data_IF_287417185334
#
_entry.id   IF_287417185334
#
_cell.length_a   1.000
_cell.length_b   1.000
_cell.length_c   1.000
_cell.angle_alpha   90.00
_cell.angle_beta   90.00
_cell.angle_gamma   90.00
#
_symmetry.space_group_name_H-M   'P 1'
#
loop_
_entity.id
_entity.type
_entity.pdbx_description
1 polymer ?
#
# COMPACT_ATOMS: atom_id res chain seq x y z
N UNK A 1 8.04 2.71 1.07
CA UNK A 1 9.10 2.36 1.39
C UNK A 1 9.74 1.34 0.99
N UNK A 2 8.76 0.07 0.63
CA UNK A 2 9.44 -1.07 0.23
C UNK A 2 9.68 -1.09 -1.39
N UNK A 3 9.47 0.20 -1.94
CA UNK A 3 9.96 0.68 -3.48
C UNK A 3 11.86 0.89 -2.99
N UNK A 4 11.69 2.12 -2.55
CA UNK A 4 13.16 1.95 -1.76
C UNK A 4 14.14 1.07 -1.06
N UNK A 5 13.13 0.23 -0.60
CA UNK A 5 14.07 -1.33 -0.01
C UNK A 5 14.57 -2.42 -1.57
N UNK A 6 13.50 -1.81 -2.34
CA UNK A 6 13.84 -2.94 -3.54
C UNK A 6 15.08 -2.17 -3.80
N UNK A 7 15.06 -1.00 -4.33
CA UNK A 7 16.26 -0.05 -4.96
C UNK A 7 17.56 -0.40 -4.28
N UNK A 8 17.25 -0.61 -2.97
CA UNK A 8 18.60 -0.52 -2.03
C UNK A 8 18.90 -1.90 -1.97
N UNK A 9 18.50 -3.05 -2.06
CA UNK A 9 18.90 -4.48 -2.17
C UNK A 9 18.94 -4.97 -3.49
N UNK A 10 18.97 -4.06 -4.61
CA UNK A 10 18.78 -4.29 -5.80
C UNK A 10 17.90 -5.56 -6.35
N UNK A 11 16.61 -5.47 -6.48
CA UNK A 11 15.54 -6.04 -6.68
C UNK A 11 15.25 -7.25 -5.93
N UNK A 12 15.47 -7.25 -4.66
CA UNK A 12 15.29 -7.95 -3.61
C UNK A 12 13.99 -8.29 -2.61
N UNK A 13 13.33 -7.21 -2.69
CA UNK A 13 12.53 -7.30 -2.25
C UNK A 13 11.12 -7.33 -2.33
N UNK A 14 10.50 -8.74 -1.54
CA UNK A 14 9.01 -8.70 -1.79
C UNK A 14 8.06 -7.98 -0.77
N UNK A 15 6.41 -7.59 -0.95
CA UNK A 15 5.82 -7.42 0.12
C UNK A 15 5.17 -8.45 0.04
N UNK A 16 4.70 -8.92 1.25
CA UNK A 16 3.62 -9.59 2.28
C UNK A 16 2.78 -8.52 3.05
N UNK A 17 1.72 -8.78 2.80
CA UNK A 17 0.24 -7.67 3.20
C UNK A 17 -0.83 -8.47 3.73
N UNK A 18 -1.13 -8.37 5.40
CA UNK A 18 -2.46 -8.64 5.25
C UNK A 18 -3.65 -7.72 5.80
N UNK A 19 -4.84 -8.05 5.86
CA UNK A 19 -5.46 -7.12 6.81
C UNK A 19 -5.54 -7.02 8.00
N UNK A 20 -4.64 -7.97 8.95
CA UNK A 20 -4.49 -7.62 10.03
C UNK A 20 -5.68 -8.47 10.65
N UNK A 21 -5.23 -9.07 12.36
CA UNK A 21 -6.51 -10.02 12.99
C UNK A 21 -6.54 -9.44 14.40
N UNK A 22 -4.79 -8.71 14.69
CA UNK A 22 -5.44 -8.29 15.86
C UNK A 22 -5.42 -6.99 16.57
N UNK A 23 -6.89 -6.76 16.75
CA UNK A 23 -8.04 -5.60 16.34
C UNK A 23 -7.21 -4.85 18.03
N UNK A 24 -7.03 -5.04 19.28
CA UNK A 24 -6.41 -4.92 20.79
C UNK A 24 -4.74 -4.17 20.07
N UNK A 25 -4.53 -5.06 19.49
CA UNK A 25 -2.56 -4.63 19.03
C UNK A 25 -2.81 -3.40 18.27
N UNK A 26 -3.75 -3.47 17.50
CA UNK A 26 -3.82 -2.26 16.07
C UNK A 26 -3.81 -0.94 16.92
N UNK A 27 -5.20 -0.88 17.69
CA UNK A 27 -6.07 0.13 18.44
C UNK A 27 -4.70 0.45 19.16
N UNK A 28 -3.92 -0.09 20.44
CA UNK A 28 -2.58 0.12 20.93
C UNK A 28 -1.47 0.89 20.26
N UNK A 29 -1.61 0.71 19.71
CA UNK A 29 -0.20 1.53 18.53
C UNK A 29 -1.14 2.92 17.88
N UNK A 30 -2.38 3.51 18.13
CA UNK A 30 -2.82 4.33 17.22
C UNK A 30 -3.65 4.24 15.98
N UNK A 31 -3.71 2.80 15.37
CA UNK A 31 -4.58 2.42 14.35
C UNK A 31 -5.97 2.46 14.93
N UNK A 32 -6.69 2.29 13.22
CA UNK A 32 -8.06 2.45 13.31
C UNK A 32 -8.61 1.13 13.71
N UNK A 33 -9.41 0.62 14.50
CA UNK A 33 -10.23 -0.78 14.67
C UNK A 33 -11.28 -0.69 13.47
N UNK A 34 -11.50 -1.42 12.16
CA UNK A 34 -11.41 -1.97 11.41
C UNK A 34 -12.73 -3.16 11.50
N UNK A 35 -13.76 -3.43 11.07
CA UNK A 35 -15.00 -4.80 11.20
C UNK A 35 -14.42 -5.77 10.26
N UNK A 36 -14.46 -6.62 10.21
CA UNK A 36 -13.94 -8.04 9.35
C UNK A 36 -13.94 -8.04 7.70
N UNK A 37 -15.13 -7.50 7.19
CA UNK A 37 -15.41 -6.92 6.05
C UNK A 37 -14.21 -5.81 5.30
N UNK A 38 -14.50 -4.57 6.26
CA UNK A 38 -13.67 -3.33 6.30
C UNK A 38 -12.44 -3.59 6.21
N UNK A 39 -12.10 -4.38 7.01
CA UNK A 39 -10.32 -4.50 6.79
C UNK A 39 -10.20 -5.50 5.52
N UNK A 40 -10.82 -6.35 4.52
CA UNK A 40 -10.23 -6.96 3.64
C UNK A 40 -10.63 -5.87 2.81
N UNK A 41 -11.51 -4.92 2.60
CA UNK A 41 -11.77 -3.94 1.76
C UNK A 41 -10.72 -3.01 1.58
N UNK A 42 -10.40 -2.32 2.78
CA UNK A 42 -9.64 -1.79 2.97
C UNK A 42 -8.10 -2.40 2.43
N UNK A 43 -7.33 -3.30 2.80
CA UNK A 43 -6.65 -4.20 2.20
C UNK A 43 -6.36 -4.06 0.87
N UNK A 44 -7.85 -4.60 -0.04
CA UNK A 44 -7.99 -3.76 -1.71
C UNK A 44 -7.79 -2.50 -1.59
N UNK A 45 -8.32 -1.86 -1.23
CA UNK A 45 -8.17 -0.68 -1.99
C UNK A 45 -6.37 -0.34 -1.10
N UNK A 46 -5.92 -0.78 -0.33
CA UNK A 46 -4.28 -0.34 -0.33
C UNK A 46 -3.44 -0.96 -1.13
N UNK A 47 -3.46 -2.26 -1.71
CA UNK A 47 -3.19 -2.69 -3.03
C UNK A 47 -3.20 -1.89 -4.06
N UNK A 48 -4.45 -1.43 -4.50
CA UNK A 48 -4.79 -0.51 -5.42
C UNK A 48 -3.71 0.93 -5.34
N UNK A 49 -3.90 1.49 -3.90
CA UNK A 49 -3.27 2.77 -4.09
C UNK A 49 -1.77 2.48 -4.28
N UNK A 50 -1.42 1.11 -3.16
CA UNK A 50 0.63 0.64 -3.53
C UNK A 50 0.86 0.70 -5.52
N UNK A 51 -0.14 0.11 -6.16
CA UNK A 51 0.39 0.07 -7.20
C UNK A 51 0.15 1.28 -8.29
N UNK A 52 -0.64 2.10 -7.94
CA UNK A 52 -0.81 3.57 -8.51
C UNK A 52 0.24 4.39 -7.94
N UNK A 53 0.76 4.09 -6.80
CA UNK A 53 2.07 5.42 -6.39
C UNK A 53 3.46 4.64 -7.39
N UNK A 54 3.63 3.15 -7.62
CA UNK A 54 4.20 2.63 -8.26
C UNK A 54 4.59 2.74 -9.88
N UNK A 55 3.68 3.34 -10.24
CA UNK A 55 3.18 3.38 -11.98
C UNK A 55 3.80 4.69 -12.16
N UNK A 56 5.07 5.06 -12.19
CA UNK A 56 5.85 6.42 -12.46
C UNK A 56 6.13 6.29 -13.98
N UNK A 57 5.58 5.61 -14.55
CA UNK A 57 5.77 6.12 -16.35
C UNK A 57 3.97 6.90 -16.68
N UNK A 58 3.52 6.84 -15.57
CA UNK A 58 1.91 7.80 -15.39
C UNK A 58 2.47 9.47 -15.41
N UNK A 59 1.74 10.43 -15.93
CA UNK A 59 2.25 11.80 -15.92
C UNK A 59 1.01 12.01 -14.46
N UNK A 60 0.98 13.20 -13.98
CA UNK A 60 0.33 13.72 -12.87
C UNK A 60 0.64 12.60 -11.79
N UNK A 61 -0.04 14.03 -10.42
CA UNK A 61 -0.47 12.68 -9.63
C UNK A 61 -1.21 11.82 -9.16
N UNK A 62 -1.32 10.63 -8.16
CA UNK A 62 -2.28 9.68 -8.58
C UNK A 62 -3.37 10.32 -7.26
N UNK A 63 -4.81 10.53 -8.03
CA UNK A 63 -6.22 10.37 -7.19
C UNK A 63 -6.71 9.17 -6.81
N UNK A 64 -6.91 9.49 -5.81
CA UNK A 64 -8.14 8.16 -5.30
C UNK A 64 -8.43 8.39 -4.25
N UNK A 65 -9.80 8.00 -4.30
CA UNK A 65 -11.07 8.54 -3.72
C UNK A 65 -11.58 7.31 -3.06
N UNK A 66 -11.54 6.02 -1.99
CA UNK A 66 -11.74 5.23 -1.62
C UNK A 66 -12.89 5.41 -0.51
N UNK A 67 -13.33 4.25 0.37
CA UNK A 67 -14.13 4.10 1.57
C UNK A 67 -13.03 4.37 2.86
N UNK A 68 -11.86 3.77 2.41
CA UNK A 68 -10.69 3.93 3.54
C UNK A 68 -9.58 4.54 3.30
N UNK A 69 -9.23 4.73 1.93
CA UNK A 69 -8.07 6.05 1.56
C UNK A 69 -8.41 6.61 0.81
N UNK A 70 -7.94 7.90 0.88
CA UNK A 70 -8.00 8.80 -0.21
C UNK A 70 -6.67 9.59 -0.05
N UNK A 71 -6.69 9.80 -2.08
CA UNK A 71 -5.13 10.38 -2.40
C UNK A 71 -5.68 11.69 -3.33
N UNK A 72 -5.18 13.10 -3.03
CA UNK A 72 -5.50 14.26 -3.46
C UNK A 72 -4.32 14.59 -4.93
N UNK A 73 -3.86 14.18 -5.71
CA UNK A 73 -2.54 14.41 -6.55
C UNK A 73 -1.42 13.53 -5.70
N UNK A 74 -1.40 12.41 -5.04
CA UNK A 74 -0.04 12.15 -4.04
C UNK A 74 1.19 11.74 -5.63
N UNK A 75 2.25 12.38 -5.17
CA UNK A 75 3.60 12.11 -5.77
C UNK A 75 3.65 10.08 -5.88
N UNK A 76 3.75 10.17 -7.39
CA UNK A 76 4.51 8.45 -7.87
C UNK A 76 5.81 8.56 -7.33
N UNK A 77 5.88 7.23 -7.09
CA UNK A 77 7.52 6.94 -6.87
C UNK A 77 8.09 6.42 -5.58
N UNK A 78 9.39 6.44 -5.94
CA UNK A 78 10.31 5.85 -6.43
C UNK A 78 9.84 4.16 -7.11
N UNK A 79 9.68 4.61 -8.41
CA UNK A 79 9.53 3.27 -9.53
C UNK A 79 10.46 2.01 -8.42
N UNK A 80 10.09 0.70 -8.16
CA UNK A 80 10.36 -0.18 -7.90
C UNK A 80 11.55 -0.38 -9.27
N UNK A 81 12.62 -1.74 -9.00
CA UNK A 81 13.41 -2.02 -9.80
C UNK A 81 12.93 -3.12 -10.70
N UNK A 82 12.05 -3.92 -10.60
CA UNK A 82 11.31 -5.19 -10.79
C UNK A 82 9.91 -4.67 -10.13
N UNK A 83 9.09 -6.26 -10.86
CA UNK A 83 7.76 -5.92 -10.49
C UNK A 83 7.75 -6.44 -8.79
N UNK A 84 7.09 -5.64 -8.28
CA UNK A 84 7.75 -6.58 -6.69
C UNK A 84 6.02 -7.42 -6.56
N UNK A 85 5.98 -8.46 -6.42
CA UNK A 85 5.07 -9.39 -5.69
C UNK A 85 4.04 -8.65 -4.63
N UNK A 86 3.14 -8.59 -4.77
CA UNK A 86 2.12 -8.75 -3.58
C UNK A 86 1.55 -10.08 -3.29
N UNK A 87 2.32 -10.43 -1.77
CA UNK A 87 1.15 -11.19 -1.23
C UNK A 87 0.84 -11.55 0.07
N UNK A 88 -0.96 -11.79 -0.41
CA UNK A 88 -1.73 -12.02 0.82
C UNK A 88 -1.86 -13.30 1.46
#
# INVERSE_FOLDING_TARGET
AVASLDILSHGRAELGIGAGMAWEAIETMGGRRLDVGDSVEALEEGIHVIRALWATGERGGVRFEGKHYRLAGALRGPAPVHDISIWV
#
